data_IF_247844731798
#
_entry.id   IF_247844731798
#
_cell.length_a   1.000
_cell.length_b   1.000
_cell.length_c   1.000
_cell.angle_alpha   90.00
_cell.angle_beta   90.00
_cell.angle_gamma   90.00
#
_symmetry.space_group_name_H-M   'P 1'
#
loop_
_entity.id
_entity.type
_entity.pdbx_description
1 polymer ?
#
# COMPACT_ATOMS: atom_id res chain seq x y z
N UNK A 1 -18.06 3.68 9.05
CA UNK A 1 -17.22 5.13 8.80
C UNK A 1 -15.96 3.82 8.15
N UNK A 2 -14.93 4.65 7.17
CA UNK A 2 -14.09 3.85 6.45
C UNK A 2 -12.95 5.12 6.31
N UNK A 3 -12.22 4.14 6.95
CA UNK A 3 -10.73 5.22 7.09
C UNK A 3 -9.38 4.91 5.57
N UNK A 4 -9.04 5.13 4.98
CA UNK A 4 -7.85 5.64 4.23
C UNK A 4 -6.94 5.71 4.40
N UNK A 5 -5.50 5.21 3.84
CA UNK A 5 -4.34 5.72 3.50
C UNK A 5 -4.35 7.08 2.95
N UNK A 6 -3.78 8.17 3.28
CA UNK A 6 -3.25 9.42 2.69
C UNK A 6 -2.84 9.13 1.29
N UNK A 7 -3.77 9.80 -0.14
CA UNK A 7 -3.62 9.38 -1.01
C UNK A 7 -2.31 9.98 -1.82
N UNK A 8 -1.57 11.48 -0.56
CA UNK A 8 -0.75 11.96 -1.79
C UNK A 8 1.09 10.96 -1.62
N UNK A 9 0.71 9.69 -0.29
CA UNK A 9 1.48 8.87 0.11
C UNK A 9 1.82 7.34 -1.18
N UNK A 10 0.24 7.51 -1.47
CA UNK A 10 0.01 6.48 -2.98
C UNK A 10 0.57 6.83 -4.07
N UNK A 11 0.93 7.72 -4.19
CA UNK A 11 0.85 8.66 -5.60
C UNK A 11 2.61 8.12 -6.07
N UNK A 12 3.10 8.56 -5.41
CA UNK A 12 4.53 8.09 -5.63
C UNK A 12 5.04 6.21 -5.74
N UNK A 13 4.65 5.84 -5.29
CA UNK A 13 4.31 4.35 -5.46
C UNK A 13 4.21 3.45 -6.74
N UNK A 14 2.64 4.08 -7.09
CA UNK A 14 2.32 4.12 -8.14
C UNK A 14 2.89 4.28 -9.56
N UNK A 15 3.31 5.86 -9.21
CA UNK A 15 4.09 6.26 -10.61
C UNK A 15 5.11 5.66 -10.94
N UNK A 16 5.96 5.56 -9.65
CA UNK A 16 7.36 4.27 -10.16
C UNK A 16 6.91 2.85 -10.30
N UNK A 17 5.60 2.46 -10.11
CA UNK A 17 5.48 1.22 -10.56
C UNK A 17 4.68 1.91 -12.26
N UNK A 18 3.88 2.87 -12.69
CA UNK A 18 3.79 3.16 -14.30
C UNK A 18 5.22 4.03 -15.14
N UNK A 19 6.28 4.16 -14.13
CA UNK A 19 7.81 4.35 -14.95
C UNK A 19 8.53 2.97 -15.23
N UNK A 20 8.36 1.73 -13.99
CA UNK A 20 9.14 0.45 -14.50
C UNK A 20 8.31 0.03 -15.46
N UNK A 21 7.12 0.13 -15.28
CA UNK A 21 6.59 -0.36 -16.86
C UNK A 21 6.41 0.13 -18.11
N UNK A 22 6.50 0.82 -17.80
CA UNK A 22 6.67 2.02 -19.20
C UNK A 22 8.31 1.75 -20.05
N UNK A 23 9.25 1.80 -18.87
CA UNK A 23 10.44 1.64 -19.50
C UNK A 23 10.74 -0.32 -19.70
N UNK A 24 10.18 -0.86 -19.18
CA UNK A 24 10.33 -2.29 -19.65
C UNK A 24 9.11 -2.53 -20.47
N UNK A 25 8.27 -2.04 -21.08
CA UNK A 25 7.52 -2.27 -22.72
C UNK A 25 8.41 -1.77 -23.58
N UNK A 26 8.85 -0.45 -23.15
CA UNK A 26 9.60 0.30 -24.53
C UNK A 26 10.86 -0.20 -24.76
N UNK A 27 11.34 -1.29 -24.04
CA UNK A 27 12.74 -1.86 -23.78
C UNK A 27 12.15 -2.76 -24.66
N UNK A 28 11.03 -4.11 -24.44
CA UNK A 28 10.38 -5.04 -25.00
C UNK A 28 10.22 -4.89 -26.43
N UNK A 29 9.42 -3.52 -27.00
CA UNK A 29 8.92 -3.09 -28.25
C UNK A 29 9.85 -2.46 -29.23
N UNK A 30 11.48 -2.06 -28.59
CA UNK A 30 12.36 -1.36 -29.02
C UNK A 30 11.84 0.01 -29.08
N UNK A 31 11.63 0.63 -28.25
CA UNK A 31 10.98 1.98 -28.37
C UNK A 31 11.45 3.59 -28.46
N UNK A 32 10.86 4.18 -28.07
CA UNK A 32 11.65 5.37 -29.05
C UNK A 32 12.41 5.88 -27.60
N UNK A 33 12.21 5.54 -26.41
CA UNK A 33 13.36 5.91 -25.35
C UNK A 33 14.76 4.95 -25.28
N UNK A 34 14.83 3.41 -25.70
CA UNK A 34 15.27 2.82 -25.93
C UNK A 34 16.25 2.74 -26.93
N UNK A 35 15.91 3.59 -28.51
CA UNK A 35 16.36 4.51 -29.31
C UNK A 35 17.05 5.56 -28.89
N UNK A 36 16.77 6.31 -27.84
CA UNK A 36 17.32 7.50 -27.96
C UNK A 36 18.91 7.13 -26.72
N UNK A 37 18.32 6.25 -25.68
CA UNK A 37 19.47 5.97 -24.85
C UNK A 37 20.36 4.88 -25.38
N UNK A 38 19.88 4.39 -26.88
CA UNK A 38 21.92 3.74 -27.59
C UNK A 38 22.67 4.37 -28.06
N UNK A 39 21.44 5.70 -27.93
CA UNK A 39 22.62 6.75 -28.95
C UNK A 39 24.08 7.27 -27.89
N UNK A 40 23.94 7.23 -26.77
CA UNK A 40 24.37 7.31 -25.32
C UNK A 40 25.29 6.17 -24.58
N UNK A 41 24.83 5.10 -24.62
CA UNK A 41 25.06 4.04 -24.20
C UNK A 41 24.99 2.86 -25.26
N UNK A 42 26.02 2.28 -25.60
CA UNK A 42 26.68 0.93 -25.97
C UNK A 42 25.47 -0.16 -25.51
N UNK A 43 23.99 0.03 -25.75
CA UNK A 43 22.97 -0.86 -25.49
C UNK A 43 23.12 -1.85 -26.13
N UNK A 44 24.20 -1.95 -27.32
CA UNK A 44 24.02 -3.51 -28.33
C UNK A 44 24.65 -4.72 -27.43
N UNK A 45 25.56 -4.38 -26.51
CA UNK A 45 25.91 -5.68 -25.81
C UNK A 45 24.78 -5.88 -24.45
N UNK A 46 23.92 -5.27 -24.39
CA UNK A 46 22.95 -5.39 -23.53
C UNK A 46 21.63 -6.43 -24.04
N UNK A 47 21.58 -6.53 -25.51
CA UNK A 47 19.61 -6.80 -26.28
C UNK A 47 20.62 -8.21 -26.85
N UNK A 48 21.21 -8.72 -27.07
CA UNK A 48 21.57 -9.76 -28.03
C UNK A 48 21.62 -11.55 -26.70
N UNK A 49 21.62 -11.51 -25.51
CA UNK A 49 21.45 -12.13 -24.48
C UNK A 49 19.71 -12.71 -23.96
N UNK A 50 19.62 -13.88 -24.22
CA UNK A 50 18.22 -14.25 -23.86
C UNK A 50 18.22 -14.24 -22.61
N UNK A 51 19.26 -13.67 -21.41
CA UNK A 51 19.25 -13.91 -20.47
C UNK A 51 18.62 -12.37 -20.36
N UNK A 52 19.26 -11.56 -21.07
CA UNK A 52 18.21 -9.84 -20.48
C UNK A 52 17.01 -9.20 -21.23
N UNK A 53 16.41 -10.82 -22.20
CA UNK A 53 15.23 -10.15 -22.45
C UNK A 53 14.09 -10.40 -20.97
N UNK A 54 14.77 -11.68 -20.36
CA UNK A 54 13.48 -12.21 -18.62
C UNK A 54 13.76 -11.04 -17.68
N UNK A 55 14.97 -10.15 -17.96
CA UNK A 55 15.19 -8.99 -17.09
C UNK A 55 14.20 -7.84 -17.47
N UNK A 56 14.03 -7.58 -18.44
CA UNK A 56 12.43 -6.51 -18.79
C UNK A 56 11.42 -7.37 -18.46
N UNK A 57 11.08 -8.89 -18.55
CA UNK A 57 9.62 -8.89 -18.20
C UNK A 57 9.72 -9.15 -16.74
N UNK A 58 10.48 -9.57 -15.66
CA UNK A 58 10.72 -8.97 -14.07
C UNK A 58 10.37 -7.61 -14.37
N UNK A 59 11.43 -6.68 -14.64
CA UNK A 59 10.92 -5.44 -14.76
C UNK A 59 9.48 -4.91 -14.94
N UNK A 60 8.82 -5.76 -16.10
CA UNK A 60 7.64 -5.03 -16.49
C UNK A 60 6.50 -5.95 -14.99
N UNK A 61 6.92 -7.26 -15.24
CA UNK A 61 5.97 -8.09 -14.02
C UNK A 61 5.98 -7.20 -12.28
N UNK A 62 7.21 -6.38 -11.84
CA UNK A 62 7.45 -6.09 -10.60
C UNK A 62 6.52 -4.48 -10.86
N UNK A 63 6.46 -4.02 -11.94
CA UNK A 63 6.09 -2.29 -12.29
C UNK A 63 4.27 -2.48 -12.42
N UNK A 64 3.77 -3.88 -12.76
CA UNK A 64 2.65 -3.97 -12.94
C UNK A 64 1.97 -4.32 -11.40
N UNK A 65 3.21 -5.15 -10.64
CA UNK A 65 2.67 -5.85 -9.49
C UNK A 65 2.54 -4.41 -8.34
N UNK A 66 3.43 -3.32 -8.38
CA UNK A 66 3.43 -1.79 -7.61
C UNK A 66 2.31 -1.40 -7.95
N UNK A 67 1.83 -1.07 -9.32
CA UNK A 67 0.51 -0.69 -9.46
C UNK A 67 -0.84 -1.21 -8.75
N UNK A 68 -0.98 -2.35 -8.58
CA UNK A 68 -1.87 -3.21 -8.76
C UNK A 68 -2.06 -2.84 -6.56
N UNK A 69 -0.72 -2.91 -5.79
CA UNK A 69 -0.60 -2.65 -4.82
C UNK A 69 -0.82 -1.33 -4.33
N UNK A 70 -0.78 -0.43 -5.22
CA UNK A 70 -1.13 0.95 -5.00
C UNK A 70 -2.24 1.27 -4.74
N UNK A 71 -3.25 0.75 -6.21
CA UNK A 71 -4.00 0.63 -6.54
C UNK A 71 -5.08 0.10 -5.49
N UNK A 72 -4.79 -1.36 -4.91
CA UNK A 72 -5.40 -1.59 -3.52
C UNK A 72 -5.34 -1.06 -2.52
N UNK A 73 -4.68 -0.70 -2.05
CA UNK A 73 -4.52 0.38 -0.98
C UNK A 73 -5.54 1.71 -1.32
N UNK A 74 -5.76 2.34 -2.69
CA UNK A 74 -6.84 3.21 -2.89
C UNK A 74 -7.86 3.10 -2.36
N UNK A 75 -8.75 1.71 -2.72
CA UNK A 75 -9.55 1.70 -2.84
C UNK A 75 -10.47 0.42 -1.70
N UNK A 76 -9.33 0.00 -0.86
CA UNK A 76 -9.36 -0.67 0.00
C UNK A 76 -9.33 0.24 1.90
N UNK A 77 -9.95 0.40 2.59
CA UNK A 77 -10.11 0.78 3.79
C UNK A 77 -9.09 -0.04 4.75
N UNK A 78 -8.27 1.15 5.59
CA UNK A 78 -7.30 0.36 6.57
C UNK A 78 -8.44 -0.12 8.05
N UNK A 79 -9.23 0.57 8.14
CA UNK A 79 -10.06 0.67 8.95
C UNK A 79 -11.52 0.65 8.71
N UNK A 80 -12.69 -0.14 9.19
CA UNK A 80 -13.83 0.09 8.47
C UNK A 80 -14.74 -0.38 9.41
N UNK A 81 -15.42 0.58 10.08
CA UNK A 81 -16.26 0.38 11.05
C UNK A 81 -18.34 0.45 10.51
N UNK A 82 -18.42 -0.74 9.98
CA UNK A 82 -19.95 -0.86 9.71
C UNK A 82 -21.07 -1.42 10.85
N UNK A 83 -21.69 -0.43 11.01
CA UNK A 83 -22.87 -0.92 12.30
C UNK A 83 -22.01 -1.29 13.88
N UNK A 84 -22.26 -2.79 14.16
CA UNK A 84 -21.65 -3.00 15.45
C UNK A 84 -19.75 -3.35 15.29
N UNK A 85 -19.93 -3.53 13.97
CA UNK A 85 -18.68 -4.07 13.38
C UNK A 85 -17.74 -3.41 12.82
N UNK A 86 -15.90 -3.57 13.22
CA UNK A 86 -14.99 -3.17 13.03
C UNK A 86 -14.06 -4.28 11.85
N UNK A 87 -13.39 -3.92 10.97
CA UNK A 87 -12.72 -4.47 10.16
C UNK A 87 -11.21 -4.04 9.99
N UNK A 88 -10.51 -4.91 10.21
CA UNK A 88 -8.77 -4.19 10.73
C UNK A 88 -8.17 -4.90 9.70
N UNK A 89 -7.40 -4.25 8.57
CA UNK A 89 -6.28 -4.52 7.94
C UNK A 89 -5.07 -4.47 9.01
N UNK A 90 -4.62 -5.30 9.06
CA UNK A 90 -3.34 -5.62 9.57
C UNK A 90 -2.05 -6.04 8.66
N UNK A 91 -1.40 -5.94 8.73
CA UNK A 91 0.09 -5.94 7.93
C UNK A 91 0.66 -7.49 8.50
N UNK A 92 0.09 -8.31 9.42
CA UNK A 92 0.78 -9.57 9.82
C UNK A 92 -0.36 -10.44 9.28
N UNK A 93 -1.38 -10.16 8.94
CA UNK A 93 -2.80 -10.98 8.50
C UNK A 93 -2.51 -10.56 6.77
N UNK A 94 -2.14 -11.51 5.79
CA UNK A 94 -3.35 -11.44 5.21
C UNK A 94 -4.79 -10.88 4.59
N UNK A 95 -5.54 -11.50 5.53
CA UNK A 95 -6.94 -11.58 5.58
C UNK A 95 -7.63 -10.61 6.55
N UNK A 96 -8.26 -9.60 5.96
CA UNK A 96 -9.03 -8.77 7.15
C UNK A 96 -9.40 -9.15 8.33
N UNK A 97 -9.37 -8.52 9.48
CA UNK A 97 -9.97 -9.02 10.55
C UNK A 97 -11.41 -8.56 10.97
N UNK A 98 -12.17 -9.33 11.07
CA UNK A 98 -13.51 -8.60 11.89
C UNK A 98 -13.85 -8.91 13.23
N UNK A 99 -14.17 -7.98 13.71
CA UNK A 99 -14.65 -8.33 15.17
C UNK A 99 -15.64 -7.06 15.61
N UNK A 100 -16.36 -7.70 16.53
CA UNK A 100 -17.52 -6.50 17.56
C UNK A 100 -16.76 -5.26 17.99
N UNK A 101 -17.41 -4.38 18.06
CA UNK A 101 -16.86 -3.20 17.91
C UNK A 101 -16.67 -2.51 20.12
N UNK A 102 -18.11 -3.75 20.35
CA UNK A 102 -18.33 -3.99 21.67
C UNK A 102 -17.68 -4.45 22.55
N UNK A 103 -16.22 -4.97 21.61
CA UNK A 103 -15.39 -6.06 22.30
C UNK A 103 -14.25 -5.33 22.57
N UNK A 104 -13.54 -4.60 21.59
CA UNK A 104 -12.56 -3.49 22.00
C UNK A 104 -12.45 -3.07 23.86
N UNK A 105 -11.73 -3.26 24.32
CA UNK A 105 -11.16 -3.23 25.27
C UNK A 105 -10.53 -1.27 25.58
N UNK A 106 -8.98 -1.72 24.96
CA UNK A 106 -8.37 -0.33 24.65
C UNK A 106 -8.14 -0.44 23.72
N UNK A 107 -7.61 1.04 23.08
CA UNK A 107 -7.25 1.55 21.75
C UNK A 107 -6.30 2.59 21.86
N UNK A 108 -4.88 2.07 21.67
CA UNK A 108 -4.07 3.12 22.38
C UNK A 108 -2.76 3.17 20.53
N UNK A 109 -2.20 4.41 20.49
CA UNK A 109 -1.21 5.13 19.37
C UNK A 109 0.09 4.38 20.12
N UNK A 110 0.94 3.14 19.50
CA UNK A 110 2.13 2.87 19.69
C UNK A 110 3.08 3.43 18.61
N UNK A 111 4.21 4.31 19.18
CA UNK A 111 4.96 5.40 18.37
C UNK A 111 4.42 6.19 16.77
N UNK A 112 3.34 6.77 17.18
CA UNK A 112 2.56 7.82 16.63
C UNK A 112 2.48 6.94 14.80
N UNK A 113 2.92 5.41 14.80
CA UNK A 113 2.28 4.75 13.54
C UNK A 113 2.11 3.39 13.66
N UNK A 114 1.33 2.88 14.87
CA UNK A 114 0.48 2.20 14.66
C UNK A 114 -0.51 1.86 15.71
N UNK A 115 -1.79 2.25 15.66
CA UNK A 115 -2.71 1.69 16.44
C UNK A 115 -3.46 0.42 16.73
N UNK A 116 -3.29 0.61 18.26
CA UNK A 116 -3.13 -0.89 18.91
C UNK A 116 -4.76 -1.05 19.21
N UNK A 117 -5.63 -2.58 18.87
CA UNK A 117 -6.93 -2.69 19.11
C UNK A 117 -6.27 -4.18 19.92
N UNK A 118 -6.64 -3.76 21.39
CA UNK A 118 -6.69 -4.69 21.88
C UNK A 118 -8.29 -5.37 22.55
N UNK A 119 -8.06 -6.49 22.41
CA UNK A 119 -9.23 -7.28 22.42
C UNK A 119 -9.07 -8.42 24.01
N UNK A 120 -10.55 -8.97 24.26
CA UNK A 120 -10.07 -9.83 25.59
C UNK A 120 -9.37 -11.19 24.99
N UNK A 121 -9.01 -11.75 23.81
CA UNK A 121 -8.42 -12.57 23.16
C UNK A 121 -6.91 -12.64 22.47
N UNK A 122 -6.93 -11.23 21.85
CA UNK A 122 -5.88 -10.58 20.87
C UNK A 122 -5.92 -9.40 20.98
N UNK A 123 -4.55 -8.80 20.50
CA UNK A 123 -3.93 -7.91 19.91
C UNK A 123 -3.87 -7.55 18.51
N UNK A 124 -4.56 -6.42 17.63
CA UNK A 124 -4.13 -5.88 16.17
C UNK A 124 -3.68 -4.51 16.05
N UNK A 125 -2.51 -4.55 15.10
CA UNK A 125 -1.47 -3.82 14.98
C UNK A 125 -1.78 -3.12 14.02
N UNK A 126 -2.73 -2.10 13.36
CA UNK A 126 -3.09 -1.44 12.04
C UNK A 126 -1.69 -0.51 11.82
N UNK A 127 -1.36 -0.31 11.00
CA UNK A 127 -0.15 1.00 10.41
C UNK A 127 -1.45 1.90 9.96
N UNK A 128 -0.73 3.14 10.60
CA UNK A 128 -1.68 4.41 10.48
C UNK A 128 -0.65 5.54 10.30
N UNK A 129 0.65 5.03 9.83
CA UNK A 129 1.07 6.43 9.68
C UNK A 129 0.83 6.77 8.78
N UNK A 130 0.96 6.54 7.18
CA UNK A 130 -0.02 7.20 6.11
C UNK A 130 -1.70 7.60 6.46
N UNK A 131 -2.44 7.63 7.41
CA UNK A 131 -3.36 8.05 7.77
C UNK A 131 -3.77 9.19 8.65
N UNK A 132 -4.59 10.41 7.99
CA UNK A 132 -4.79 11.33 8.21
C UNK A 132 -5.36 12.01 9.57
N UNK A 133 -4.33 12.69 10.68
CA UNK A 133 -4.47 12.69 12.09
C UNK A 133 -6.22 12.98 12.49
N UNK A 134 -6.89 13.84 11.64
CA UNK A 134 -8.34 13.83 11.68
C UNK A 134 -9.28 12.99 11.60
N UNK A 135 -8.79 11.27 10.48
CA UNK A 135 -9.81 10.61 10.93
C UNK A 135 -9.50 9.54 11.93
N UNK A 136 -8.04 9.75 12.42
CA UNK A 136 -8.05 9.21 13.12
C UNK A 136 -8.57 9.26 14.62
N UNK A 137 -8.80 10.72 14.97
CA UNK A 137 -9.93 11.48 16.10
C UNK A 137 -11.10 10.86 15.73
N UNK A 138 -11.88 11.27 14.57
CA UNK A 138 -12.50 10.63 14.02
C UNK A 138 -13.26 9.12 14.79
N UNK A 139 -12.00 8.58 14.36
CA UNK A 139 -12.64 6.99 15.13
C UNK A 139 -12.88 7.16 16.51
N UNK A 140 -11.69 7.46 17.49
CA UNK A 140 -12.18 7.37 18.80
C UNK A 140 -13.28 7.97 19.06
N UNK A 141 -13.91 9.17 18.54
CA UNK A 141 -15.06 9.76 19.02
C UNK A 141 -16.56 8.57 18.26
N UNK A 142 -16.43 7.67 17.01
CA UNK A 142 -16.81 6.81 16.33
C UNK A 142 -16.66 5.80 17.83
N UNK A 143 -16.21 5.50 18.11
CA UNK A 143 -16.07 4.32 19.09
C UNK A 143 -16.36 4.66 20.45
N UNK A 144 -16.33 5.63 20.96
CA UNK A 144 -16.99 6.41 21.96
C UNK A 144 -15.68 5.76 23.24
N UNK A 145 -14.20 6.20 22.37
CA UNK A 145 -13.22 5.60 23.77
C UNK A 145 -12.60 6.93 23.66
N UNK A 146 -11.69 7.20 25.14
CA UNK A 146 -11.81 8.86 25.20
C UNK A 146 -9.86 7.98 24.55
N UNK A 147 -9.82 9.15 24.34
CA UNK A 147 -7.84 9.50 23.79
C UNK A 147 -7.28 9.65 25.36
N UNK A 148 -6.66 8.30 25.96
CA UNK A 148 -5.60 8.57 26.77
C UNK A 148 -4.35 9.10 26.19
N UNK A 149 -4.36 10.65 26.99
CA UNK A 149 -3.17 11.29 26.66
C UNK A 149 -1.54 10.58 27.13
#
# INVERSE_FOLDING_TARGET
MQIYEDRKNLFRPFLFGVTLTYVAIDNILNGPLREYMSKYFDLKEFGTNTREEYLYYLILFLGVLQILVSLQSLFLPVIEVIDTKIVLRTKEKTLSVIRDVSDIKNLNINDNSYLVFSFDDAQYNVNVKDVPANDISALYTTLNIKEED
#
